data_IF_041511512204
#
_entry.id   IF_041511512204
#
_cell.length_a   1.000
_cell.length_b   1.000
_cell.length_c   1.000
_cell.angle_alpha   90.00
_cell.angle_beta   90.00
_cell.angle_gamma   90.00
#
_symmetry.space_group_name_H-M   'P 1'
#
loop_
_entity.id
_entity.type
_entity.pdbx_description
1 polymer ?
#
# COMPACT_ATOMS: atom_id res chain seq x y z
N UNK A 1 -12.15 -2.71 -19.78
CA UNK A 1 -11.30 -3.27 -19.12
C UNK A 1 -11.50 -4.39 -18.01
N UNK A 2 -12.56 -3.85 -16.75
CA UNK A 2 -12.94 -4.78 -15.52
C UNK A 2 -13.56 -6.17 -16.28
N UNK A 3 -14.53 -5.88 -16.83
CA UNK A 3 -15.06 -7.30 -17.48
C UNK A 3 -13.80 -8.14 -18.57
N UNK A 4 -13.05 -7.68 -19.23
CA UNK A 4 -12.05 -8.90 -19.63
C UNK A 4 -11.07 -9.11 -19.05
N UNK A 5 -11.18 -9.21 -17.42
CA UNK A 5 -10.71 -9.84 -16.29
C UNK A 5 -11.61 -11.00 -15.45
N UNK A 6 -13.01 -10.71 -15.49
CA UNK A 6 -13.84 -11.20 -15.17
C UNK A 6 -13.18 -13.12 -15.48
N UNK A 7 -12.98 -13.47 -16.51
CA UNK A 7 -13.05 -15.13 -16.39
C UNK A 7 -11.67 -15.34 -15.94
N UNK A 8 -10.80 -14.89 -15.76
CA UNK A 8 -9.58 -14.78 -14.70
C UNK A 8 -9.86 -15.37 -13.41
N UNK A 9 -10.63 -13.92 -12.67
CA UNK A 9 -11.47 -14.37 -11.88
C UNK A 9 -12.22 -15.18 -10.99
N UNK A 10 -13.04 -16.10 -11.78
CA UNK A 10 -13.76 -16.82 -12.02
C UNK A 10 -13.06 -18.49 -11.88
N UNK A 11 -11.94 -18.30 -12.90
CA UNK A 11 -11.16 -19.50 -12.97
C UNK A 11 -9.94 -19.30 -11.63
N UNK A 12 -9.74 -18.05 -11.16
CA UNK A 12 -9.12 -18.52 -9.75
C UNK A 12 -10.02 -18.67 -8.61
N UNK A 13 -11.16 -17.92 -8.84
CA UNK A 13 -11.80 -18.48 -7.24
C UNK A 13 -12.92 -19.80 -7.63
N UNK A 14 -12.27 -20.38 -8.75
CA UNK A 14 -12.80 -21.64 -9.01
C UNK A 14 -11.62 -22.90 -8.54
N UNK A 15 -10.46 -22.57 -7.99
CA UNK A 15 -9.49 -23.19 -7.79
C UNK A 15 -9.52 -23.98 -6.84
N UNK A 16 -8.96 -25.17 -6.90
CA UNK A 16 -8.83 -25.81 -5.27
C UNK A 16 -8.11 -24.90 -4.06
N UNK A 17 -7.26 -24.05 -4.31
CA UNK A 17 -6.20 -23.57 -3.64
C UNK A 17 -7.24 -22.55 -3.00
N UNK A 18 -8.27 -21.69 -3.84
CA UNK A 18 -8.65 -20.79 -3.50
C UNK A 18 -10.02 -20.85 -2.67
N UNK A 19 -10.44 -22.42 -3.10
CA UNK A 19 -11.64 -23.09 -2.06
C UNK A 19 -10.53 -23.32 -0.35
N UNK A 20 -9.94 -23.97 -0.93
CA UNK A 20 -9.33 -24.34 0.28
C UNK A 20 -8.82 -22.93 1.34
N UNK A 21 -8.19 -22.24 1.06
CA UNK A 21 -8.59 -20.75 1.49
C UNK A 21 -9.78 -20.10 2.10
N UNK A 22 -10.69 -20.07 1.38
CA UNK A 22 -11.61 -19.01 1.79
C UNK A 22 -13.05 -20.16 2.52
N UNK A 23 -12.65 -21.48 2.95
CA UNK A 23 -13.15 -22.22 3.37
C UNK A 23 -12.79 -21.99 4.90
N UNK A 24 -12.07 -21.64 5.43
CA UNK A 24 -11.29 -21.62 6.57
C UNK A 24 -11.12 -20.02 6.99
N UNK A 25 -12.32 -19.61 8.04
CA UNK A 25 -12.26 -18.17 8.61
C UNK A 25 -10.80 -18.32 9.53
N UNK A 26 -9.97 -18.92 10.07
CA UNK A 26 -8.88 -18.90 10.67
C UNK A 26 -7.67 -18.45 9.85
N UNK A 27 -7.77 -19.48 8.89
CA UNK A 27 -6.47 -18.83 7.38
C UNK A 27 -7.21 -17.57 7.03
N UNK A 28 -8.23 -17.11 6.41
CA UNK A 28 -8.18 -15.72 6.60
C UNK A 28 -8.02 -14.56 7.22
N UNK A 29 -8.32 -14.64 8.72
CA UNK A 29 -7.99 -14.39 9.81
C UNK A 29 -6.50 -13.90 9.75
N UNK A 30 -6.04 -14.95 9.92
CA UNK A 30 -4.61 -15.14 9.82
C UNK A 30 -4.02 -14.40 8.97
N UNK A 31 -4.31 -14.59 7.83
CA UNK A 31 -3.45 -13.77 6.32
C UNK A 31 -3.44 -12.20 6.52
N UNK A 32 -4.98 -11.88 7.12
CA UNK A 32 -5.42 -10.33 7.46
C UNK A 32 -4.26 -10.37 8.55
N UNK A 33 -3.98 -10.54 9.71
CA UNK A 33 -3.12 -10.22 10.57
C UNK A 33 -1.99 -9.95 9.85
N UNK A 34 -1.29 -10.84 9.13
CA UNK A 34 -0.03 -10.69 8.35
C UNK A 34 0.20 -9.36 7.41
N UNK A 35 -1.33 -9.46 6.98
CA UNK A 35 -1.19 -7.98 5.81
C UNK A 35 -1.14 -6.42 6.71
N UNK A 36 -2.06 -7.03 7.93
CA UNK A 36 -1.88 -5.46 8.75
C UNK A 36 -0.46 -5.18 9.29
N UNK A 37 0.09 -6.35 9.37
CA UNK A 37 1.76 -6.33 9.46
C UNK A 37 2.05 -5.53 9.02
N UNK A 38 1.85 -6.11 7.61
CA UNK A 38 3.01 -5.36 6.52
C UNK A 38 2.19 -4.12 6.27
N UNK A 39 0.77 -3.75 6.14
CA UNK A 39 0.71 -2.33 6.40
C UNK A 39 1.43 -1.34 7.24
N UNK A 40 1.18 -1.68 8.63
CA UNK A 40 1.83 -1.17 9.61
C UNK A 40 3.43 -0.66 9.16
N UNK A 41 3.83 -1.48 8.71
CA UNK A 41 5.70 -0.96 8.72
C UNK A 41 5.72 -0.37 7.08
N UNK A 42 4.59 -0.71 6.68
CA UNK A 42 4.62 0.00 5.27
C UNK A 42 4.30 1.98 5.50
N UNK A 43 3.10 1.60 6.03
CA UNK A 43 2.61 3.49 6.63
C UNK A 43 3.37 4.22 7.65
N UNK A 44 3.72 3.02 8.46
CA UNK A 44 4.54 3.53 9.78
C UNK A 44 5.41 4.49 8.82
N UNK A 45 6.62 3.48 7.74
CA UNK A 45 7.95 3.94 7.32
C UNK A 45 7.61 5.59 6.60
N UNK A 46 6.64 5.11 5.71
CA UNK A 46 6.13 6.28 5.03
C UNK A 46 5.57 7.61 5.63
N UNK A 47 4.67 7.54 6.67
CA UNK A 47 4.23 8.86 8.12
C UNK A 47 5.75 9.59 8.26
N UNK A 48 6.51 8.44 8.56
CA UNK A 48 8.14 9.21 9.17
C UNK A 48 8.53 10.09 7.82
N UNK A 49 8.91 9.47 6.96
CA UNK A 49 9.26 10.24 5.81
C UNK A 49 8.21 11.17 4.97
N UNK A 50 7.25 11.33 5.54
CA UNK A 50 6.36 12.54 4.91
C UNK A 50 6.32 13.16 6.44
N UNK A 51 6.27 13.24 7.10
CA UNK A 51 6.38 14.08 8.18
C UNK A 51 7.80 14.95 8.58
N UNK A 52 8.48 14.12 7.88
CA UNK A 52 10.21 15.05 7.96
C UNK A 52 10.01 15.63 6.68
N UNK A 53 9.64 15.65 5.33
CA UNK A 53 9.34 16.05 4.21
C UNK A 53 8.04 17.59 4.49
N UNK A 54 7.53 17.69 5.10
CA UNK A 54 6.53 18.14 5.33
C UNK A 54 7.25 19.33 7.07
N UNK A 55 8.22 19.45 7.41
CA UNK A 55 9.22 20.12 8.10
C UNK A 55 8.79 19.53 9.99
N UNK A 56 7.38 18.32 10.30
CA UNK A 56 7.29 18.14 10.94
C UNK A 56 8.14 17.00 12.02
N UNK A 57 8.93 17.54 12.91
CA UNK A 57 9.89 16.58 13.62
C UNK A 57 10.69 15.87 12.78
N UNK A 58 12.02 15.39 13.98
CA UNK A 58 12.98 15.00 12.98
C UNK A 58 13.89 15.91 12.70
N UNK A 59 13.62 17.11 12.94
CA UNK A 59 14.21 18.33 11.72
C UNK A 59 16.08 17.64 11.86
N UNK A 60 16.75 17.18 13.06
CA UNK A 60 17.95 17.29 12.81
C UNK A 60 18.63 15.92 11.95
N UNK A 61 17.62 15.46 11.75
CA UNK A 61 17.52 14.26 10.34
C UNK A 61 17.93 14.94 9.05
N UNK A 62 19.05 14.55 8.35
CA UNK A 62 18.51 14.65 6.64
C UNK A 62 17.69 13.75 6.37
N UNK A 63 16.86 14.52 5.32
CA UNK A 63 15.48 13.41 5.20
C UNK A 63 15.89 12.22 3.90
N UNK A 64 17.35 12.35 3.41
CA UNK A 64 17.59 11.46 2.55
C UNK A 64 18.73 9.92 3.49
N UNK A 65 19.05 10.21 4.64
CA UNK A 65 19.57 9.35 5.50
C UNK A 65 18.15 8.63 6.43
N UNK A 66 16.81 9.31 7.03
CA UNK A 66 16.21 8.82 7.10
C UNK A 66 15.72 7.72 6.12
N UNK A 67 15.49 8.04 4.94
CA UNK A 67 14.93 7.54 3.97
C UNK A 67 15.63 6.66 3.57
N UNK A 68 16.31 6.52 3.15
CA UNK A 68 17.88 5.01 3.71
C UNK A 68 17.57 3.88 5.01
N UNK A 69 17.43 4.73 6.23
CA UNK A 69 17.43 3.63 6.91
C UNK A 69 15.78 3.10 7.35
N UNK A 70 15.07 3.44 6.90
CA UNK A 70 13.72 3.27 7.16
C UNK A 70 13.30 2.29 5.26
N UNK A 71 14.01 2.57 4.67
CA UNK A 71 14.03 2.06 2.99
C UNK A 71 13.88 0.31 3.21
N UNK A 72 14.49 -0.33 3.88
CA UNK A 72 14.28 -2.12 3.74
C UNK A 72 13.18 -2.60 4.64
N UNK A 73 12.48 -1.90 5.59
CA UNK A 73 11.71 -1.78 6.34
C UNK A 73 9.98 -1.44 5.87
N UNK A 74 9.96 -0.39 4.61
CA UNK A 74 9.31 -0.24 4.23
C UNK A 74 9.29 -1.27 3.20
N UNK A 75 9.88 -1.32 2.29
CA UNK A 75 10.06 -2.25 1.20
C UNK A 75 9.88 -3.84 1.44
N UNK A 76 10.00 -4.40 2.41
CA UNK A 76 9.70 -5.68 3.81
C UNK A 76 7.96 -5.38 3.75
N UNK A 77 7.54 -4.18 4.48
CA UNK A 77 5.92 -3.82 4.66
C UNK A 77 4.95 -3.90 3.26
N UNK A 78 5.65 -3.68 2.00
CA UNK A 78 5.00 -3.55 0.94
C UNK A 78 5.24 -4.65 0.52
N UNK A 79 6.39 -5.64 0.68
CA UNK A 79 6.17 -7.26 0.01
C UNK A 79 4.94 -8.08 0.94
N UNK A 80 5.42 -8.06 1.84
CA UNK A 80 4.51 -8.67 2.64
C UNK A 80 2.90 -8.30 2.76
N UNK A 81 2.52 -6.97 2.10
CA UNK A 81 1.25 -6.65 1.95
C UNK A 81 0.55 -7.27 0.49
N UNK A 82 1.83 -6.76 -0.02
CA UNK A 82 1.25 -7.45 -1.51
C UNK A 82 1.14 -9.36 -1.69
N UNK A 83 2.06 -9.44 -1.21
CA UNK A 83 1.83 -11.50 -1.04
C UNK A 83 0.38 -11.70 0.02
N UNK A 84 0.04 -10.94 1.22
CA UNK A 84 -0.84 -11.46 1.87
C UNK A 84 -2.00 -10.91 0.99
N UNK A 85 -2.39 -9.85 0.63
CA UNK A 85 -3.61 -9.46 0.01
C UNK A 85 -3.58 -9.83 -1.59
N UNK A 86 -2.91 -10.44 -2.09
CA UNK A 86 -3.32 -10.95 -2.95
C UNK A 86 -4.08 -12.47 -3.10
N UNK A 87 -2.93 -12.87 -1.53
CA UNK A 87 -3.66 -14.04 -0.87
C UNK A 87 -5.10 -14.15 -0.49
N UNK A 88 -5.38 -13.15 0.27
CA UNK A 88 -6.80 -12.35 0.90
C UNK A 88 -7.65 -12.66 -0.60
N UNK A 89 -7.44 -11.71 -1.36
CA UNK A 89 -7.93 -11.50 -2.58
C UNK A 89 -8.34 -13.14 -3.14
N UNK A 90 -7.38 -13.73 -3.75
CA UNK A 90 -7.86 -15.26 -4.07
C UNK A 90 -8.85 -16.18 -3.05
N UNK A 91 -8.53 -16.00 -1.86
CA UNK A 91 -9.98 -16.75 -0.77
C UNK A 91 -10.93 -16.08 -1.19
N UNK A 92 -11.21 -14.93 -1.64
CA UNK A 92 -12.49 -14.71 -2.00
C UNK A 92 -12.71 -14.11 -3.41
N UNK A 93 -11.87 -14.53 -4.51
CA UNK A 93 -11.74 -13.54 -5.77
C UNK A 93 -13.11 -12.72 -6.27
N UNK A 94 -13.92 -13.49 -6.86
CA UNK A 94 -15.14 -13.09 -7.30
C UNK A 94 -15.94 -11.92 -6.41
N UNK A 95 -16.30 -12.64 -5.08
CA UNK A 95 -17.00 -11.44 -4.08
C UNK A 95 -16.36 -9.90 -4.10
N UNK A 96 -14.74 -9.92 -3.98
CA UNK A 96 -13.91 -8.78 -3.83
C UNK A 96 -14.04 -8.17 -4.97
N UNK A 97 -14.05 -8.70 -6.22
CA UNK A 97 -13.67 -8.13 -7.39
C UNK A 97 -15.17 -7.55 -8.31
N UNK A 98 -16.26 -7.66 -7.52
CA UNK A 98 -17.48 -7.44 -7.81
C UNK A 98 -17.46 -5.93 -7.15
N UNK A 99 -17.03 -5.93 -6.10
CA UNK A 99 -17.01 -4.74 -5.03
C UNK A 99 -16.40 -3.18 -5.16
N UNK A 100 -17.55 -2.50 -5.61
CA UNK A 100 -16.84 -1.40 -6.14
C UNK A 100 -15.34 -0.29 -5.30
N UNK A 101 -15.46 -0.91 -4.08
CA UNK A 101 -14.42 -0.29 -2.90
C UNK A 101 -13.02 -1.05 -3.43
N UNK A 102 -12.68 -2.40 -3.88
CA UNK A 102 -11.82 -3.36 -4.22
C UNK A 102 -11.40 -2.60 -5.66
N UNK A 103 -11.98 -2.38 -6.46
CA UNK A 103 -11.52 -1.25 -7.75
C UNK A 103 -10.77 -0.11 -7.76
N UNK A 104 -11.36 0.89 -6.24
CA UNK A 104 -11.30 2.28 -6.18
C UNK A 104 -9.90 1.64 -5.43
N UNK A 105 -9.73 1.25 -4.16
CA UNK A 105 -8.15 0.40 -3.64
C UNK A 105 -7.31 0.12 -4.82
N UNK A 106 -7.35 -0.62 -5.97
CA UNK A 106 -6.28 -0.95 -6.85
C UNK A 106 -6.35 0.35 -7.77
N UNK A 107 -7.00 1.16 -8.10
CA UNK A 107 -6.94 2.61 -8.89
C UNK A 107 -5.56 2.96 -7.63
N UNK A 108 -6.07 3.54 -6.82
CA UNK A 108 -5.44 4.01 -5.61
C UNK A 108 -3.83 3.99 -5.22
N UNK A 109 -3.88 2.06 -4.96
CA UNK A 109 -2.67 1.40 -5.03
C UNK A 109 -1.94 1.77 -6.15
N UNK A 110 -2.14 1.93 -7.21
CA UNK A 110 -1.44 1.68 -8.53
C UNK A 110 -0.77 2.98 -8.64
N UNK A 111 -1.71 4.15 -8.36
CA UNK A 111 -1.00 5.75 -8.15
C UNK A 111 -0.08 5.73 -7.21
N UNK A 112 -0.44 5.41 -5.92
CA UNK A 112 0.49 4.99 -4.83
C UNK A 112 1.68 4.73 -5.09
N UNK A 113 2.21 3.37 -5.90
CA UNK A 113 3.04 2.88 -6.28
C UNK A 113 4.05 3.96 -7.55
N UNK A 114 2.94 3.91 -8.35
CA UNK A 114 3.83 4.80 -9.40
C UNK A 114 4.38 6.08 -8.84
N UNK A 115 3.99 6.45 -7.63
CA UNK A 115 4.24 7.95 -7.70
C UNK A 115 5.38 7.69 -6.71
N UNK A 116 5.32 6.34 -5.63
CA UNK A 116 6.18 6.21 -4.77
C UNK A 116 7.57 5.94 -5.16
N UNK A 117 7.78 5.03 -6.15
CA UNK A 117 8.90 4.62 -7.35
C UNK A 117 9.00 5.92 -8.18
N UNK A 118 8.54 6.42 -8.50
CA UNK A 118 9.19 7.84 -9.14
C UNK A 118 9.45 9.45 -8.56
N UNK A 119 8.25 10.04 -8.30
CA UNK A 119 8.36 10.89 -8.19
C UNK A 119 9.11 11.07 -6.43
N UNK A 120 8.55 10.73 -5.52
CA UNK A 120 8.61 10.53 -4.09
C UNK A 120 10.10 10.15 -4.01
N UNK A 121 10.31 8.78 -4.84
CA UNK A 121 12.19 8.56 -4.48
C UNK A 121 12.96 9.80 -4.59
N UNK A 122 12.82 10.60 -5.84
CA UNK A 122 13.72 11.20 -6.48
C UNK A 122 14.03 12.54 -5.51
N UNK A 123 12.55 12.95 -4.37
CA UNK A 123 12.55 13.71 -3.96
C UNK A 123 13.05 13.39 -2.49
N UNK A 124 12.27 12.58 -1.39
CA UNK A 124 13.27 11.61 -0.77
C UNK A 124 14.33 11.63 -0.38
N UNK A 125 15.51 10.90 -1.52
CA UNK A 125 16.65 10.29 -1.40
C UNK A 125 18.01 11.44 -2.11
N UNK A 126 17.13 12.63 -2.54
CA UNK A 126 17.96 13.90 -2.91
C UNK A 126 18.78 14.52 -1.43
N UNK A 127 20.03 15.16 -1.99
CA UNK A 127 20.49 15.95 -1.37
C UNK A 127 20.26 17.02 -0.54
N UNK A 128 19.89 17.87 0.77
CA UNK A 128 19.10 19.05 1.24
C UNK A 128 19.42 20.04 0.44
N UNK A 129 18.45 21.07 -0.24
CA UNK A 129 18.58 21.88 -1.48
C UNK A 129 18.32 22.14 -2.72
N UNK A 130 18.28 20.75 -2.78
CA UNK A 130 18.25 20.07 -4.44
C UNK A 130 17.17 20.72 -5.06
N UNK A 131 15.84 20.68 -4.00
CA UNK A 131 14.45 21.03 -4.50
C UNK A 131 13.82 21.95 -3.41
N UNK A 132 13.15 22.87 -3.89
CA UNK A 132 12.52 24.04 -3.32
C UNK A 132 11.59 23.31 -2.00
N UNK A 133 11.93 23.98 -0.75
CA UNK A 133 10.95 23.71 0.11
C UNK A 133 9.55 23.09 -0.03
N UNK A 134 8.79 24.05 -0.26
CA UNK A 134 7.67 24.18 -1.53
C UNK A 134 7.32 22.49 -1.57
N UNK A 135 8.35 22.18 -2.46
CA UNK A 135 8.13 21.41 -3.37
C UNK A 135 8.17 19.70 -2.89
N UNK A 136 8.93 19.80 -1.41
CA UNK A 136 9.28 18.77 -0.66
C UNK A 136 8.23 18.49 0.31
N UNK A 137 7.60 19.48 0.60
CA UNK A 137 6.22 19.49 1.60
C UNK A 137 4.81 18.85 1.02
N UNK A 138 4.65 19.67 -0.16
CA UNK A 138 4.06 19.40 -1.48
C UNK A 138 4.07 17.76 -1.36
N UNK A 139 4.98 17.11 -1.68
CA UNK A 139 5.80 16.00 -2.09
C UNK A 139 5.64 14.72 -0.51
N UNK A 140 5.60 15.34 0.49
CA UNK A 140 5.38 15.12 1.85
C UNK A 140 3.43 14.50 1.99
N UNK A 141 3.09 15.49 1.82
CA UNK A 141 1.37 15.97 2.04
C UNK A 141 0.86 15.09 1.13
N UNK A 142 1.16 14.90 -0.34
CA UNK A 142 0.71 13.69 -1.66
C UNK A 142 1.33 12.46 -0.81
N UNK A 143 2.33 12.01 -0.51
CA UNK A 143 2.85 10.52 -0.29
C UNK A 143 1.42 10.42 0.78
N UNK A 144 1.62 10.89 1.97
CA UNK A 144 0.68 10.77 3.10
C UNK A 144 -0.92 10.72 2.40
N UNK A 145 -1.41 11.30 1.51
CA UNK A 145 -2.28 11.06 1.28
C UNK A 145 -2.90 10.15 0.21
N UNK A 146 -2.27 9.95 -0.68
CA UNK A 146 -2.65 8.51 -1.31
C UNK A 146 -2.16 7.24 -0.39
N UNK A 147 -1.31 7.20 0.51
CA UNK A 147 -1.00 6.13 1.32
C UNK A 147 -2.31 6.12 2.21
N UNK A 148 -3.03 7.36 3.17
CA UNK A 148 -4.14 7.10 3.78
C UNK A 148 -5.19 6.74 3.08
N UNK A 149 -5.15 7.04 1.66
CA UNK A 149 -6.65 6.72 1.02
C UNK A 149 -6.93 5.20 0.86
N UNK A 150 -5.43 4.64 -0.07
CA UNK A 150 -5.30 3.32 -0.39
C UNK A 150 -5.69 2.51 1.03
N UNK A 151 -5.41 2.86 2.19
CA UNK A 151 -5.59 2.59 3.85
C UNK A 151 -7.41 2.81 3.78
N UNK A 152 -7.75 3.68 3.37
CA UNK A 152 -9.47 3.92 4.08
C UNK A 152 -10.01 3.21 2.94
N UNK A 153 -9.80 2.92 1.59
CA UNK A 153 -10.32 2.26 0.49
C UNK A 153 -10.34 0.76 0.76
N UNK A 154 -8.97 0.16 1.59
CA UNK A 154 -9.29 -1.21 1.83
C UNK A 154 -10.08 -1.57 3.16
N UNK A 155 -9.82 -0.44 4.28
CA UNK A 155 -10.85 -1.04 5.36
C UNK A 155 -12.28 -0.81 4.52
N UNK A 156 -12.80 0.01 3.85
CA UNK A 156 -14.36 0.47 3.21
C UNK A 156 -14.51 -1.41 2.88
N UNK A 157 -13.75 -2.32 2.10
CA UNK A 157 -13.84 -3.34 1.37
C UNK A 157 -14.67 -4.15 2.66
N UNK A 158 -14.75 -4.11 3.95
CA UNK A 158 -14.70 -4.85 5.11
C UNK A 158 -16.22 -4.76 5.53
N UNK A 159 -16.78 -3.57 5.10
CA UNK A 159 -18.25 -2.58 5.81
C UNK A 159 -19.06 -2.73 4.23
N UNK A 160 -18.47 -2.67 3.06
CA UNK A 160 -19.56 -2.92 2.08
C UNK A 160 -19.79 -3.81 1.26
#
# INVERSE_FOLDING_TARGET
MWATLQPFVDWLGSSEFAQWLGQSTNRIAGLFVVHLIGLTRLLGGTLVIGLRLLDIGLRSQPVAGLARDIAPWRMAGLILSVISGALIFTGGAVSYFEGPWFRWKMALLTIALVFNFTVFRIVAYADEGRFNPWLRRAMGGLTLLLWFSVGVAGRAIGFF
#
